data_IF_997931784848
#
_entry.id   IF_997931784848
#
_cell.length_a   1.000
_cell.length_b   1.000
_cell.length_c   1.000
_cell.angle_alpha   90.00
_cell.angle_beta   90.00
_cell.angle_gamma   90.00
#
_symmetry.space_group_name_H-M   'P 1'
#
loop_
_entity.id
_entity.type
_entity.pdbx_description
1 polymer ?
#
# COMPACT_ATOMS: atom_id res chain seq x y z
N UNK A 1 11.02 -34.40 -14.04
CA UNK A 1 11.69 -33.21 -14.60
C UNK A 1 11.13 -32.26 -14.40
N UNK A 2 12.10 -31.27 -13.26
CA UNK A 2 11.57 -29.91 -13.03
C UNK A 2 11.95 -28.99 -14.30
N UNK A 3 11.09 -28.56 -15.19
CA UNK A 3 11.24 -27.44 -16.37
C UNK A 3 11.59 -25.81 -15.48
N UNK A 4 12.43 -25.24 -15.14
CA UNK A 4 12.81 -24.31 -14.60
C UNK A 4 12.26 -23.02 -16.04
N UNK A 5 11.10 -22.60 -15.95
CA UNK A 5 10.78 -21.61 -16.88
C UNK A 5 11.44 -20.15 -16.89
N UNK A 6 12.45 -19.88 -17.36
CA UNK A 6 13.29 -18.52 -17.30
C UNK A 6 11.80 -17.49 -18.27
N UNK A 7 11.21 -16.52 -17.43
CA UNK A 7 10.61 -15.63 -17.85
C UNK A 7 11.47 -14.87 -18.88
N UNK A 8 12.28 -14.64 -18.83
CA UNK A 8 13.16 -13.16 -19.34
C UNK A 8 13.39 -14.38 -20.97
N UNK A 9 13.33 -15.51 -21.23
CA UNK A 9 13.24 -16.42 -22.35
C UNK A 9 11.94 -16.28 -23.27
N UNK A 10 11.01 -16.06 -22.10
CA UNK A 10 9.61 -15.99 -23.15
C UNK A 10 9.35 -14.61 -23.61
N UNK A 11 9.94 -13.21 -22.76
CA UNK A 11 9.40 -11.99 -22.81
C UNK A 11 10.54 -10.91 -23.61
N UNK A 12 11.89 -11.69 -23.41
CA UNK A 12 12.79 -10.95 -23.84
C UNK A 12 12.97 -9.90 -25.24
N UNK A 13 12.32 -10.66 -25.93
CA UNK A 13 12.45 -10.68 -27.47
C UNK A 13 10.31 -10.26 -27.78
N UNK A 14 9.33 -10.53 -27.05
CA UNK A 14 8.31 -10.88 -27.39
C UNK A 14 8.07 -9.07 -27.48
N UNK A 15 6.59 -8.80 -28.74
CA UNK A 15 6.23 -7.66 -29.11
C UNK A 15 4.86 -8.14 -29.36
N UNK A 16 3.74 -6.91 -29.23
CA UNK A 16 2.60 -7.24 -29.32
C UNK A 16 2.23 -7.02 -30.82
N UNK A 17 0.45 -6.77 -31.15
CA UNK A 17 0.39 -6.73 -32.50
C UNK A 17 0.91 -5.24 -33.36
N UNK A 18 1.25 -4.61 -32.88
CA UNK A 18 1.71 -3.03 -33.39
C UNK A 18 3.17 -2.86 -33.06
N UNK A 19 3.97 -4.30 -33.02
CA UNK A 19 5.55 -4.11 -33.14
C UNK A 19 5.85 -3.35 -32.00
N UNK A 20 5.54 -3.04 -30.69
CA UNK A 20 5.60 -2.49 -29.48
C UNK A 20 6.54 -3.81 -28.33
N UNK A 21 8.01 -3.29 -28.32
CA UNK A 21 8.29 -4.46 -27.41
C UNK A 21 7.79 -4.91 -26.06
N UNK A 22 8.17 -5.88 -25.63
CA UNK A 22 8.21 -6.15 -23.86
C UNK A 22 9.01 -5.27 -23.15
N UNK A 23 8.89 -4.60 -22.48
CA UNK A 23 10.27 -3.34 -22.01
C UNK A 23 10.18 -3.50 -20.21
N UNK A 24 11.46 -3.54 -19.63
CA UNK A 24 11.43 -2.77 -18.27
C UNK A 24 10.71 -1.62 -17.75
N UNK A 25 10.62 -0.46 -18.44
CA UNK A 25 9.71 0.41 -17.97
C UNK A 25 7.96 -0.23 -18.10
N UNK A 26 7.45 -0.86 -19.11
CA UNK A 26 6.20 -1.82 -19.03
C UNK A 26 6.33 -2.56 -17.44
N UNK A 27 7.39 -3.23 -17.78
CA UNK A 27 7.29 -4.17 -16.28
C UNK A 27 6.80 -3.05 -15.01
N UNK A 28 7.91 -2.41 -14.87
CA UNK A 28 7.56 -1.29 -13.61
C UNK A 28 6.15 -0.91 -13.56
N UNK A 29 4.85 -0.13 -14.58
CA UNK A 29 4.13 0.06 -15.19
C UNK A 29 2.94 -0.93 -14.22
N UNK A 30 3.51 -1.94 -14.76
CA UNK A 30 2.49 -3.21 -14.06
C UNK A 30 2.96 -3.76 -12.63
N UNK A 31 4.18 -3.66 -12.70
CA UNK A 31 4.34 -3.73 -10.90
C UNK A 31 3.51 -2.71 -10.23
N UNK A 32 4.04 -1.80 -10.47
CA UNK A 32 3.03 -0.38 -9.73
C UNK A 32 1.44 -0.43 -9.88
N UNK A 33 0.96 -0.73 -10.83
CA UNK A 33 -0.09 -1.64 -10.92
C UNK A 33 -1.04 -2.24 -10.14
N UNK A 34 -0.11 -3.57 -10.29
CA UNK A 34 -0.57 -4.79 -9.83
C UNK A 34 0.13 -5.49 -8.78
N UNK A 35 1.13 -5.08 -8.38
CA UNK A 35 2.34 -5.25 -7.44
C UNK A 35 2.87 -6.24 -8.22
N UNK A 36 3.40 -7.34 -6.94
CA UNK A 36 3.93 -8.43 -7.70
C UNK A 36 3.25 -9.06 -8.63
N UNK A 37 3.41 -8.94 -10.25
CA UNK A 37 2.71 -9.26 -11.32
C UNK A 37 2.02 -10.47 -11.01
N UNK A 38 0.74 -10.75 -11.36
CA UNK A 38 -0.36 -12.03 -11.71
C UNK A 38 0.29 -12.89 -12.91
N UNK A 39 0.59 -14.11 -13.12
CA UNK A 39 0.86 -14.55 -14.37
C UNK A 39 -0.60 -14.27 -14.83
N UNK A 40 -1.66 -14.36 -14.93
CA UNK A 40 -2.49 -13.96 -16.35
C UNK A 40 -2.46 -12.33 -16.42
N UNK A 41 -1.68 -11.26 -15.59
CA UNK A 41 -1.79 -9.96 -16.11
C UNK A 41 -0.06 -9.94 -16.88
N UNK A 42 0.80 -10.92 -16.63
CA UNK A 42 2.06 -11.22 -17.17
C UNK A 42 1.53 -11.89 -19.04
N UNK A 43 0.49 -12.48 -18.85
CA UNK A 43 0.26 -13.17 -20.02
C UNK A 43 -0.11 -12.53 -21.15
N UNK A 44 -1.29 -11.57 -20.45
CA UNK A 44 -2.25 -10.52 -21.43
C UNK A 44 -1.41 -8.77 -21.09
N UNK A 45 -0.02 -8.78 -21.26
CA UNK A 45 0.65 -7.56 -20.78
C UNK A 45 -0.53 -6.49 -22.02
N UNK A 46 0.09 -6.94 -23.18
CA UNK A 46 -0.42 -6.58 -24.90
C UNK A 46 -1.66 -6.37 -24.53
N UNK A 47 -2.91 -7.06 -24.15
CA UNK A 47 -4.61 -7.13 -24.40
C UNK A 47 -4.88 -5.95 -23.35
N UNK A 48 -5.01 -5.01 -24.15
CA UNK A 48 -5.81 -3.31 -23.65
C UNK A 48 -7.37 -3.59 -23.33
N UNK A 49 -7.74 -4.28 -23.89
CA UNK A 49 -9.05 -4.53 -23.00
C UNK A 49 -8.95 -5.02 -21.22
N UNK A 50 -8.18 -6.26 -21.34
CA UNK A 50 -7.67 -7.04 -20.38
C UNK A 50 -6.89 -5.81 -19.34
N UNK A 51 -6.42 -5.12 -19.35
CA UNK A 51 -5.64 -3.98 -18.68
C UNK A 51 -7.01 -3.02 -18.55
N UNK A 52 -7.51 -2.42 -19.32
CA UNK A 52 -8.57 -2.09 -18.85
C UNK A 52 -9.49 -2.74 -17.82
N UNK A 53 -9.81 -3.83 -17.94
CA UNK A 53 -10.54 -4.85 -16.72
C UNK A 53 -10.11 -3.73 -15.00
N UNK A 54 -8.86 -3.71 -14.79
CA UNK A 54 -8.43 -2.86 -13.64
C UNK A 54 -9.57 -1.79 -13.15
N UNK A 55 -9.83 -0.81 -13.56
CA UNK A 55 -10.76 0.15 -13.15
C UNK A 55 -12.09 -0.83 -13.05
N UNK A 56 -12.77 -1.39 -13.97
CA UNK A 56 -13.95 -2.11 -13.71
C UNK A 56 -13.64 -3.29 -11.97
N UNK A 57 -12.63 -4.09 -12.21
CA UNK A 57 -12.26 -4.38 -10.92
C UNK A 57 -12.41 -3.57 -9.28
N UNK A 58 -11.65 -2.59 -9.81
CA UNK A 58 -11.77 -1.92 -8.57
C UNK A 58 -13.23 -1.09 -8.18
N UNK A 59 -14.15 -0.71 -9.30
CA UNK A 59 -15.38 -0.38 -9.51
C UNK A 59 -15.93 -0.91 -8.78
N UNK A 60 -15.58 -2.26 -9.07
CA UNK A 60 -16.73 -3.50 -8.50
C UNK A 60 -16.32 -4.00 -7.45
N UNK A 61 -15.34 -3.46 -6.40
CA UNK A 61 -15.06 -3.86 -5.45
C UNK A 61 -15.29 -3.06 -4.15
N UNK A 62 -16.00 -4.19 -3.44
CA UNK A 62 -17.08 -3.26 -2.45
C UNK A 62 -15.96 -3.78 -0.93
N UNK A 63 -15.25 -2.60 -0.14
CA UNK A 63 -14.35 -2.59 0.42
C UNK A 63 -14.83 -3.18 1.75
N UNK A 64 -16.23 -2.47 2.37
CA UNK A 64 -17.26 -3.19 3.47
C UNK A 64 -17.26 -4.87 3.69
N UNK A 65 -18.26 -5.27 2.90
CA UNK A 65 -17.75 -6.97 2.45
C UNK A 65 -16.18 -7.45 2.79
N UNK A 66 -15.24 -7.27 1.89
CA UNK A 66 -13.91 -7.67 2.12
C UNK A 66 -13.67 -7.49 3.37
N UNK A 67 -13.75 -6.90 4.18
CA UNK A 67 -13.03 -6.46 5.45
C UNK A 67 -13.94 -7.14 6.61
N UNK A 68 -15.09 -7.35 6.81
CA UNK A 68 -16.48 -7.78 7.59
C UNK A 68 -16.16 -9.46 7.29
N UNK A 69 -15.75 -9.97 6.24
CA UNK A 69 -15.50 -11.36 6.16
C UNK A 69 -14.15 -12.29 6.17
N UNK A 70 -13.37 -11.15 6.87
CA UNK A 70 -11.73 -11.95 7.34
C UNK A 70 -11.96 -12.88 8.15
N UNK A 71 -13.12 -12.37 9.05
CA UNK A 71 -13.40 -13.37 10.51
C UNK A 71 -14.37 -14.38 10.14
N UNK A 72 -14.64 -14.84 9.12
CA UNK A 72 -15.54 -15.72 8.73
C UNK A 72 -15.38 -16.59 7.51
N UNK A 73 -13.96 -17.37 7.08
CA UNK A 73 -13.26 -17.74 6.60
C UNK A 73 -13.16 -17.46 5.20
N UNK A 74 -13.04 -15.80 4.99
CA UNK A 74 -12.08 -15.56 4.05
C UNK A 74 -12.67 -14.74 3.32
N UNK A 75 -12.09 -13.99 2.17
CA UNK A 75 -13.11 -12.67 1.83
C UNK A 75 -14.13 -13.69 0.32
N UNK A 76 -15.41 -12.89 0.42
CA UNK A 76 -16.64 -13.65 -0.38
C UNK A 76 -15.53 -13.66 -2.02
N UNK A 77 -15.71 -14.52 -2.55
CA UNK A 77 -15.38 -14.58 -3.97
C UNK A 77 -15.76 -13.65 -5.19
N UNK A 78 -16.68 -12.96 -4.37
CA UNK A 78 -17.28 -11.91 -5.34
C UNK A 78 -16.74 -10.70 -4.71
N UNK A 79 -16.21 -10.23 -3.50
CA UNK A 79 -16.51 -8.81 -2.71
C UNK A 79 -14.78 -8.25 -3.27
N UNK A 80 -13.81 -8.77 -3.95
CA UNK A 80 -12.74 -8.23 -3.93
C UNK A 80 -12.66 -9.34 -5.12
N UNK A 81 -11.48 -9.06 -6.15
CA UNK A 81 -10.80 -9.81 -7.26
C UNK A 81 -9.20 -10.24 -6.69
N UNK A 82 -8.93 -11.51 -6.82
CA UNK A 82 -7.90 -11.90 -6.26
C UNK A 82 -6.79 -11.69 -7.43
N UNK A 83 -6.90 -10.67 -8.49
CA UNK A 83 -6.00 -9.74 -8.79
C UNK A 83 -5.97 -8.41 -8.33
N UNK A 84 -6.35 -7.72 -7.31
CA UNK A 84 -6.33 -7.04 -6.52
C UNK A 84 -6.00 -7.14 -4.77
N UNK A 85 -5.69 -8.38 -4.45
CA UNK A 85 -5.65 -9.18 -3.31
C UNK A 85 -4.62 -10.45 -3.51
N UNK A 86 -3.75 -10.13 -2.79
CA UNK A 86 -2.75 -11.24 -2.63
C UNK A 86 -2.40 -11.78 -1.33
N UNK A 87 -2.57 -13.19 -1.26
CA UNK A 87 -2.10 -14.18 0.21
C UNK A 87 -0.41 -14.00 0.26
N UNK A 88 -0.32 -13.37 1.14
CA UNK A 88 1.40 -13.50 1.78
C UNK A 88 1.40 -14.40 3.06
N UNK A 89 2.40 -15.30 2.66
CA UNK A 89 2.51 -16.66 3.69
C UNK A 89 3.71 -16.49 4.51
N UNK A 90 4.15 -16.77 5.49
CA UNK A 90 4.89 -16.46 6.43
C UNK A 90 5.77 -17.71 6.15
N UNK A 91 7.29 -16.92 6.30
CA UNK A 91 8.63 -18.01 6.04
C UNK A 91 8.41 -19.39 5.86
N UNK A 92 7.39 -20.18 6.75
CA UNK A 92 7.09 -21.63 7.20
C UNK A 92 5.86 -21.76 6.62
N UNK A 93 5.10 -21.09 5.94
CA UNK A 93 3.51 -21.85 5.55
C UNK A 93 2.62 -22.11 6.11
N UNK A 94 2.69 -21.88 7.56
CA UNK A 94 1.64 -21.85 8.48
C UNK A 94 0.66 -20.90 9.12
N UNK A 95 1.08 -19.81 8.38
CA UNK A 95 -0.36 -18.48 8.52
C UNK A 95 0.33 -17.57 7.12
N UNK A 96 -0.61 -16.93 6.80
CA UNK A 96 -1.27 -16.38 5.64
C UNK A 96 -1.79 -15.72 5.64
N UNK A 97 -1.60 -14.05 5.01
CA UNK A 97 -2.09 -12.77 5.61
C UNK A 97 -2.50 -12.35 4.04
N UNK A 98 -4.05 -11.76 4.29
CA UNK A 98 -4.39 -10.56 2.86
C UNK A 98 -3.87 -9.79 2.99
N UNK A 99 -3.07 -9.18 1.57
CA UNK A 99 -2.92 -7.94 1.37
C UNK A 99 -3.49 -7.78 0.27
N UNK A 100 -3.59 -5.55 -0.02
CA UNK A 100 -3.88 -5.59 -1.41
C UNK A 100 -2.55 -5.82 -2.26
N UNK A 101 -2.85 -5.96 -3.46
CA UNK A 101 -1.80 -6.55 -4.19
C UNK A 101 -0.75 -4.96 -4.68
N UNK A 102 -1.13 -3.76 -4.54
CA UNK A 102 -0.46 -2.89 -4.74
C UNK A 102 -0.89 -1.83 -4.04
N UNK A 103 0.04 -0.62 -3.37
CA UNK A 103 -0.51 0.75 -2.48
C UNK A 103 -0.96 1.60 -3.93
N UNK A 104 -1.34 1.59 -4.82
CA UNK A 104 -2.16 2.19 -5.92
C UNK A 104 -4.01 1.36 -5.75
N UNK A 105 -3.81 -0.10 -5.84
CA UNK A 105 -4.78 -0.86 -5.50
C UNK A 105 -5.84 0.26 -3.62
N UNK A 106 -4.97 -0.10 -3.02
CA UNK A 106 -5.29 0.53 -1.43
C UNK A 106 -5.81 1.37 -2.14
N UNK A 107 -4.64 2.73 -1.99
CA UNK A 107 -5.40 4.09 -2.05
C UNK A 107 -6.85 4.58 -3.04
N UNK A 108 -6.89 3.80 -4.60
CA UNK A 108 -7.67 3.75 -4.91
C UNK A 108 -8.77 3.14 -4.34
N UNK A 109 -9.26 2.49 -3.88
CA UNK A 109 -10.36 1.85 -2.69
C UNK A 109 -10.95 2.47 -1.67
N UNK A 110 -9.53 3.22 -0.75
CA UNK A 110 -9.60 4.05 0.04
C UNK A 110 -10.48 5.37 -0.88
N UNK A 111 -9.92 5.86 -1.31
CA UNK A 111 -10.37 7.05 -1.75
C UNK A 111 -12.28 7.25 -2.45
N UNK A 112 -12.00 5.90 -3.64
CA UNK A 112 -14.02 5.15 -3.79
C UNK A 112 -14.58 5.22 -2.72
N UNK A 113 -14.17 4.64 -1.32
CA UNK A 113 -15.29 4.23 -0.49
C UNK A 113 -15.47 5.31 0.21
N UNK A 114 -14.20 6.18 0.31
CA UNK A 114 -14.37 7.61 1.34
C UNK A 114 -16.04 8.39 0.35
N UNK A 115 -15.26 8.50 -1.16
CA UNK A 115 -16.33 9.31 -1.71
C UNK A 115 -17.90 8.56 -1.74
N UNK A 116 -18.13 7.14 -1.92
CA UNK A 116 -19.38 6.61 -2.53
C UNK A 116 -20.32 6.52 -0.85
N UNK A 117 -19.06 6.53 0.00
CA UNK A 117 -19.89 5.94 1.50
C UNK A 117 -20.16 7.41 2.56
N UNK A 118 -19.27 8.80 2.35
CA UNK A 118 -19.59 9.67 3.58
C UNK A 118 -18.97 8.96 4.85
N UNK A 119 -18.73 7.99 5.01
CA UNK A 119 -18.29 7.16 6.17
C UNK A 119 -16.80 7.25 6.16
N UNK A 120 -16.14 7.31 7.41
CA UNK A 120 -14.69 7.11 7.06
C UNK A 120 -14.14 6.01 7.36
N UNK A 121 -13.00 5.90 6.41
CA UNK A 121 -12.06 4.90 6.66
C UNK A 121 -11.61 4.30 8.06
N UNK A 122 -11.47 5.56 9.02
CA UNK A 122 -10.78 5.17 9.98
C UNK A 122 -12.00 4.61 10.37
N UNK A 123 -13.21 4.99 10.83
CA UNK A 123 -14.55 4.01 11.89
C UNK A 123 -14.40 2.71 12.01
N UNK A 124 -14.36 2.45 10.30
CA UNK A 124 -13.85 1.25 10.10
C UNK A 124 -12.71 0.71 10.53
N UNK A 125 -11.97 0.93 10.31
CA UNK A 125 -10.27 0.69 10.89
C UNK A 125 -10.38 0.16 12.64
N UNK A 126 -11.04 1.32 13.15
CA UNK A 126 -11.17 1.17 15.08
C UNK A 126 -11.94 0.26 15.14
N UNK A 127 -13.31 -0.54 14.08
CA UNK A 127 -14.14 -1.02 14.70
C UNK A 127 -13.45 -2.66 14.47
N UNK A 128 -12.41 -2.87 13.22
CA UNK A 128 -11.85 -3.83 12.89
C UNK A 128 -10.70 -4.53 13.99
N UNK A 129 -10.67 -3.90 14.85
CA UNK A 129 -9.75 -3.83 15.43
C UNK A 129 -9.57 -5.33 16.75
N UNK A 130 -10.77 -5.96 17.03
CA UNK A 130 -11.42 -6.83 17.94
C UNK A 130 -11.11 -8.40 16.88
N UNK A 131 -10.38 -8.29 15.87
CA UNK A 131 -10.35 -9.41 14.76
C UNK A 131 -8.84 -9.14 14.47
N UNK A 132 -8.17 -10.47 15.30
CA UNK A 132 -6.41 -11.21 14.70
C UNK A 132 -6.73 -11.39 13.32
N UNK A 133 -7.30 -12.26 12.59
CA UNK A 133 -7.07 -12.51 11.60
C UNK A 133 -7.04 -11.55 10.10
N UNK A 134 -7.76 -10.81 10.51
CA UNK A 134 -7.85 -9.11 9.50
C UNK A 134 -6.71 -8.31 9.98
N UNK A 135 -6.07 -8.90 10.85
CA UNK A 135 -4.41 -7.80 11.21
C UNK A 135 -3.78 -7.18 9.90
N UNK A 136 -3.73 -8.15 9.33
CA UNK A 136 -2.86 -7.80 7.81
C UNK A 136 -3.68 -6.95 7.09
N UNK A 137 -4.68 -7.56 6.75
CA UNK A 137 -5.44 -6.46 5.76
C UNK A 137 -5.94 -4.66 6.45
N UNK A 138 -5.97 -4.87 7.62
CA UNK A 138 -6.02 -3.74 8.61
C UNK A 138 -5.43 -2.93 8.24
N UNK A 139 -3.83 -3.39 9.05
CA UNK A 139 -2.40 -2.89 8.50
C UNK A 139 -2.22 -1.97 7.43
N UNK A 140 -2.41 -2.98 6.39
CA UNK A 140 -2.09 -2.35 4.89
C UNK A 140 -3.31 -0.95 4.56
N UNK A 141 -4.89 -1.34 5.19
CA UNK A 141 -5.92 -0.48 5.13
C UNK A 141 -5.16 0.49 5.43
N UNK A 142 -4.55 0.70 6.98
CA UNK A 142 -4.70 1.60 7.70
C UNK A 142 -3.32 2.58 7.14
N UNK A 143 -2.20 1.95 6.94
CA UNK A 143 -1.36 2.30 6.14
C UNK A 143 -1.64 3.40 4.78
N UNK A 144 -2.38 2.89 4.02
CA UNK A 144 -2.50 3.80 3.10
C UNK A 144 -3.77 4.77 3.63
N UNK A 145 -4.75 4.67 4.49
CA UNK A 145 -5.30 5.87 5.14
C UNK A 145 -4.90 6.87 5.61
N UNK A 146 -3.85 6.58 6.54
CA UNK A 146 -2.61 7.22 6.83
C UNK A 146 -1.69 7.90 5.78
N UNK A 147 -1.35 7.70 4.98
CA UNK A 147 -0.55 8.08 3.73
C UNK A 147 -1.21 9.22 3.15
N UNK A 148 -2.68 8.81 2.52
CA UNK A 148 -4.05 9.80 2.08
C UNK A 148 -4.07 11.04 2.97
N UNK A 149 -4.57 10.92 4.53
CA UNK A 149 -4.83 11.81 5.35
C UNK A 149 -3.47 12.68 5.11
N UNK A 150 -2.11 12.41 5.30
CA UNK A 150 -1.05 13.32 5.46
C UNK A 150 -0.44 13.82 4.98
N UNK A 151 -0.72 13.19 3.23
CA UNK A 151 -1.29 14.27 1.63
C UNK A 151 -1.92 15.61 2.02
N UNK A 152 -3.49 15.01 2.01
CA UNK A 152 -4.28 16.25 2.36
C UNK A 152 -3.90 17.17 3.72
N UNK A 153 -3.11 16.59 4.70
CA UNK A 153 -2.53 18.27 5.34
C UNK A 153 -3.88 18.42 6.38
N UNK A 154 -3.51 18.78 7.75
CA UNK A 154 -3.96 19.30 8.73
C UNK A 154 -3.82 19.27 9.72
N UNK A 155 -4.47 19.12 10.82
CA UNK A 155 -3.72 18.80 12.54
C UNK A 155 -3.48 17.59 12.38
N UNK A 156 -2.67 16.75 13.30
CA UNK A 156 -2.28 15.39 13.60
C UNK A 156 -2.31 15.57 15.32
N UNK A 157 -2.54 14.86 15.75
CA UNK A 157 -1.88 14.06 16.97
C UNK A 157 -0.58 13.59 17.01
N UNK A 158 0.97 14.28 17.10
CA UNK A 158 1.64 13.07 17.16
C UNK A 158 2.50 12.79 18.10
N UNK A 159 3.05 11.36 18.35
CA UNK A 159 3.81 11.27 18.98
C UNK A 159 5.37 11.09 19.00
N UNK A 160 6.16 11.19 19.19
CA UNK A 160 7.94 11.10 19.40
C UNK A 160 8.03 9.76 19.52
N UNK A 161 9.06 8.90 18.97
CA UNK A 161 8.73 7.43 19.62
C UNK A 161 10.58 7.89 20.39
N UNK A 162 10.90 8.32 20.30
CA UNK A 162 12.44 8.42 21.27
C UNK A 162 12.24 9.59 22.65
N UNK A 163 11.30 9.56 23.06
CA UNK A 163 10.78 10.99 24.02
C UNK A 163 9.24 10.22 24.88
N UNK A 164 9.05 9.69 25.79
CA UNK A 164 8.27 9.51 26.11
C UNK A 164 7.10 11.24 26.90
N UNK A 165 7.72 12.07 25.85
CA UNK A 165 7.31 13.26 26.01
C UNK A 165 5.62 13.69 25.68
N UNK A 166 4.76 12.91 25.60
CA UNK A 166 3.47 12.65 25.52
C UNK A 166 2.90 13.24 23.93
N UNK A 167 1.73 12.84 23.94
CA UNK A 167 1.32 13.37 22.41
C UNK A 167 0.95 15.03 21.97
N UNK A 168 1.88 15.46 20.86
CA UNK A 168 1.89 16.91 20.29
C UNK A 168 1.02 17.27 19.56
N UNK A 169 0.52 18.26 19.35
CA UNK A 169 -0.07 18.36 18.11
C UNK A 169 0.68 18.98 17.02
N UNK A 170 0.37 18.70 15.97
CA UNK A 170 1.12 19.44 15.03
C UNK A 170 0.53 19.49 13.56
N UNK A 171 0.53 20.39 12.76
CA UNK A 171 -0.24 21.04 11.69
C UNK A 171 0.76 20.73 10.61
N UNK A 172 0.31 19.33 9.92
CA UNK A 172 0.61 19.16 8.57
C UNK A 172 0.40 19.84 7.16
N UNK A 173 1.36 20.39 6.13
CA UNK A 173 0.68 21.03 5.30
C UNK A 173 0.50 20.01 4.19
N UNK A 174 -0.28 20.49 3.55
CA UNK A 174 -1.13 19.81 2.46
C UNK A 174 0.39 19.64 1.39
N UNK A 175 0.87 18.66 1.02
CA UNK A 175 1.47 18.16 -0.34
C UNK A 175 1.46 16.89 -1.04
N UNK A 176 1.51 17.52 -2.48
CA UNK A 176 1.73 16.12 -3.77
C UNK A 176 2.33 15.05 -3.26
N UNK A 177 2.00 13.60 -3.35
CA UNK A 177 2.89 12.14 -3.49
C UNK A 177 4.40 12.39 -4.11
N UNK A 178 5.21 12.04 -4.11
CA UNK A 178 6.37 11.41 -4.62
C UNK A 178 6.81 10.38 -4.39
N UNK A 179 5.94 9.10 -5.24
CA UNK A 179 7.17 8.07 -5.25
C UNK A 179 8.26 8.11 -5.68
N UNK A 180 8.62 7.27 -5.01
CA UNK A 180 10.24 6.82 -5.41
C UNK A 180 11.05 5.43 -5.39
N UNK A 181 11.85 5.29 -5.61
CA UNK A 181 12.44 3.87 -5.92
C UNK A 181 14.24 4.36 -4.87
N UNK A 182 14.95 5.42 -5.37
CA UNK A 182 15.92 5.22 -4.81
C UNK A 182 15.76 6.83 -4.23
N UNK A 183 16.85 7.24 -2.98
CA UNK A 183 16.68 8.88 -2.28
C UNK A 183 16.76 9.48 -3.43
N UNK A 184 17.32 9.62 -4.59
CA UNK A 184 18.09 10.80 -5.70
C UNK A 184 17.35 10.93 -5.91
N UNK A 185 15.66 10.21 -6.32
CA UNK A 185 14.65 10.68 -6.60
C UNK A 185 13.02 11.73 -5.74
N UNK A 186 13.77 11.41 -4.86
CA UNK A 186 13.10 12.46 -3.75
C UNK A 186 13.12 13.63 -3.58
N UNK A 187 11.97 14.48 -3.57
CA UNK A 187 12.04 16.07 -3.73
C UNK A 187 11.12 16.92 -2.78
N UNK A 188 12.13 17.80 -2.67
CA UNK A 188 11.73 19.10 -1.63
C UNK A 188 10.11 19.44 -1.98
N UNK A 189 9.43 19.78 -0.56
CA UNK A 189 8.01 20.20 -1.29
C UNK A 189 6.85 19.26 -1.40
N UNK A 190 7.45 17.89 -0.99
CA UNK A 190 6.52 16.56 -1.65
C UNK A 190 6.51 15.48 -0.24
N UNK A 191 5.03 15.13 -0.46
CA UNK A 191 5.09 14.14 0.85
C UNK A 191 6.21 12.59 -0.16
N UNK A 192 7.51 12.30 0.36
CA UNK A 192 7.85 11.43 -0.24
C UNK A 192 7.48 10.01 0.03
N UNK A 193 7.07 8.97 -0.65
CA UNK A 193 6.56 7.69 -0.50
C UNK A 193 7.55 6.33 -1.21
N UNK A 194 8.33 6.02 -0.59
CA UNK A 194 8.68 4.81 -1.62
C UNK A 194 8.10 3.80 -2.08
N UNK A 195 8.40 3.34 -2.81
CA UNK A 195 7.71 2.16 -3.90
C UNK A 195 7.90 0.68 -3.30
N UNK A 196 8.83 0.83 -2.79
CA UNK A 196 8.95 -0.28 -1.98
C UNK A 196 9.78 -0.28 -0.42
N UNK A 197 9.44 -1.78 0.15
CA UNK A 197 10.11 -1.73 1.54
C UNK A 197 11.55 -1.17 2.27
N UNK A 198 12.04 -0.87 0.88
CA UNK A 198 13.55 -0.99 1.38
C UNK A 198 14.46 -0.06 2.40
N UNK A 199 13.19 0.80 2.67
CA UNK A 199 13.27 1.69 4.26
C UNK A 199 12.57 1.43 5.40
N UNK A 200 13.53 -0.20 5.83
CA UNK A 200 12.67 -0.71 7.15
C UNK A 200 12.22 -0.03 7.90
N UNK A 201 12.56 0.64 8.00
CA UNK A 201 12.24 2.28 9.64
C UNK A 201 11.27 3.26 9.09
N UNK A 202 11.36 3.57 7.95
CA UNK A 202 10.68 4.66 7.33
C UNK A 202 9.75 4.39 6.52
N UNK A 203 8.34 4.38 6.78
CA UNK A 203 7.25 4.48 5.67
C UNK A 203 7.13 5.57 4.81
N UNK A 204 7.47 6.81 4.70
CA UNK A 204 7.70 8.10 4.32
C UNK A 204 7.89 8.89 4.95
N UNK A 205 8.58 10.04 4.01
CA UNK A 205 8.87 11.31 4.72
C UNK A 205 8.65 12.59 3.92
N UNK A 206 8.68 13.53 4.65
CA UNK A 206 8.90 15.05 4.14
C UNK A 206 9.55 15.90 4.54
N UNK A 207 10.38 16.86 2.99
CA UNK A 207 11.58 17.37 3.14
C UNK A 207 11.12 18.53 2.65
N UNK A 208 10.75 19.77 3.63
CA UNK A 208 9.88 21.10 3.19
C UNK A 208 11.28 22.34 3.88
N UNK A 209 12.43 21.95 2.79
CA UNK A 209 13.43 23.04 2.77
C UNK A 209 14.52 23.32 4.63
N UNK A 210 13.18 23.23 5.47
CA UNK A 210 13.81 23.52 6.94
C UNK A 210 13.17 22.68 7.76
N UNK A 211 12.65 21.45 7.70
CA UNK A 211 12.33 20.50 8.24
C UNK A 211 12.57 18.84 7.54
N UNK A 212 12.88 17.86 8.34
CA UNK A 212 13.13 16.33 7.59
C UNK A 212 11.41 15.97 8.63
N UNK A 213 10.57 15.65 8.19
CA UNK A 213 9.96 15.08 8.58
C UNK A 213 9.80 13.29 8.45
N UNK A 214 10.00 12.52 9.62
CA UNK A 214 9.80 10.86 9.03
C UNK A 214 8.92 10.53 9.72
N UNK A 215 8.27 9.53 8.81
CA UNK A 215 7.23 8.87 9.47
C UNK A 215 7.16 7.38 9.21
N UNK A 216 6.72 6.80 10.63
CA UNK A 216 6.19 5.54 10.63
C UNK A 216 4.69 5.13 11.08
N UNK A 217 4.53 4.27 10.23
CA UNK A 217 2.73 3.93 10.26
C UNK A 217 2.82 2.41 10.84
N UNK A 218 1.94 2.54 12.45
CA UNK A 218 1.84 1.14 13.09
C UNK A 218 0.26 1.06 13.64
N UNK A 219 0.03 -0.20 13.46
CA UNK A 219 -1.25 -0.57 14.20
C UNK A 219 -0.78 -0.85 15.64
N UNK A 220 0.59 -1.85 16.23
CA UNK A 220 0.49 -2.43 16.98
C UNK A 220 1.08 -1.33 18.05
N UNK A 221 0.80 -1.15 19.45
CA UNK A 221 1.15 -0.15 20.39
C UNK A 221 2.64 -0.57 20.65
N UNK A 222 3.05 -1.61 20.60
CA UNK A 222 4.46 -2.32 20.99
C UNK A 222 5.20 -2.59 19.74
N UNK A 223 5.79 -1.79 19.29
CA UNK A 223 7.03 -1.90 18.00
C UNK A 223 8.44 -1.01 18.53
N UNK A 224 9.06 -2.04 18.88
CA UNK A 224 10.36 -1.50 19.02
C UNK A 224 10.97 -0.83 17.62
N UNK A 225 11.75 0.06 17.69
CA UNK A 225 12.27 0.95 16.60
C UNK A 225 13.54 0.04 16.21
N UNK A 226 13.44 -0.57 14.76
CA UNK A 226 14.72 -0.90 14.38
C UNK A 226 15.58 -0.30 13.70
N UNK A 227 16.12 0.65 14.41
CA UNK A 227 17.58 1.32 13.90
C UNK A 227 18.03 2.39 15.70
N UNK A 228 19.21 2.24 15.80
CA UNK A 228 19.90 3.01 16.22
C UNK A 228 19.46 4.61 16.21
N UNK A 229 19.29 4.78 17.64
CA UNK A 229 19.57 6.59 17.34
C UNK A 229 19.16 7.55 16.17
N UNK A 230 18.22 7.80 15.82
CA UNK A 230 18.16 9.13 15.34
C UNK A 230 16.25 9.23 14.97
N UNK A 231 16.02 10.07 15.30
CA UNK A 231 14.52 10.83 15.52
C UNK A 231 13.86 10.17 14.80
N UNK A 232 12.42 9.44 14.61
CA UNK A 232 11.32 8.96 14.65
C UNK A 232 10.00 9.10 14.93
N UNK A 233 8.82 9.53 14.62
CA UNK A 233 8.08 9.80 14.43
C UNK A 233 7.03 8.82 14.27
N UNK A 234 5.87 8.51 15.63
CA UNK A 234 4.35 7.74 14.74
C UNK A 234 3.31 8.86 15.22
N UNK A 235 2.43 8.28 14.02
CA UNK A 235 1.48 9.29 13.82
C UNK A 235 0.11 8.04 14.62
N UNK A 236 -0.45 8.98 15.32
CA UNK A 236 -1.72 8.08 16.18
C UNK A 236 -2.93 8.68 16.20
N UNK A 237 -3.71 8.75 15.42
CA UNK A 237 -5.47 9.19 15.33
C UNK A 237 -5.69 8.72 16.36
N UNK A 238 -5.98 9.32 17.38
CA UNK A 238 -6.79 8.35 18.81
C UNK A 238 -7.61 8.26 18.49
N UNK A 239 -8.40 7.27 19.40
CA UNK A 239 -9.41 6.34 19.85
C UNK A 239 -10.59 7.40 19.58
#
# INVERSE_FOLDING_TARGET
MKSLHFWTLLYKNKKNNKGEKFTLKLVGSLLDKWGPIPKSVLLKWDDETYQKEYNQLISQTKLKPCMTSLDNEGIPKYAISGRLVHLDANSNFTEVVYRFASPMVSNTLIEKYQTQTGSSVRDFIISSHRHPKAAGFRGNLFEGYAHLELQRGGKFRVRCLNDNSGVNERNIKEMKCNWFMTLNEARKKCYNRPKSKTFASIDSFCLDGETLDLYQMTISKNHGVKVGNNGSGCIDKGT
#
